data_IF_231119770563
#
_entry.id   IF_231119770563
#
_cell.length_a   1.000
_cell.length_b   1.000
_cell.length_c   1.000
_cell.angle_alpha   90.00
_cell.angle_beta   90.00
_cell.angle_gamma   90.00
#
_symmetry.space_group_name_H-M   'P 1'
#
loop_
_entity.id
_entity.type
_entity.pdbx_description
1 polymer ?
#
# COMPACT_ATOMS: atom_id res chain seq x y z
N UNK A 1 36.50 -36.57 34.03
CA UNK A 1 37.83 -36.36 34.46
C UNK A 1 38.19 -34.57 34.30
N UNK A 2 38.32 -33.78 35.41
CA UNK A 2 38.25 -32.74 35.03
C UNK A 2 37.90 -31.75 34.98
N UNK A 3 36.81 -30.64 35.30
CA UNK A 3 37.09 -30.00 36.91
C UNK A 3 37.28 -28.60 36.16
N UNK A 4 36.57 -27.43 36.93
CA UNK A 4 36.33 -26.50 37.46
C UNK A 4 35.44 -25.33 37.05
N UNK A 5 34.24 -24.81 37.62
CA UNK A 5 33.96 -24.49 39.01
C UNK A 5 33.83 -22.55 39.01
N UNK A 6 32.86 -21.99 38.71
CA UNK A 6 32.46 -20.79 39.57
C UNK A 6 33.45 -19.25 39.57
N UNK A 7 32.63 -18.62 39.93
CA UNK A 7 31.20 -17.72 40.61
C UNK A 7 30.68 -16.94 40.12
N UNK A 8 29.34 -16.65 40.37
CA UNK A 8 28.09 -15.47 40.34
C UNK A 8 28.62 -13.87 41.61
N UNK A 9 27.89 -13.09 40.53
CA UNK A 9 28.21 -11.89 41.83
C UNK A 9 27.45 -10.66 40.94
N UNK A 10 26.22 -10.31 41.88
CA UNK A 10 25.13 -9.10 41.14
C UNK A 10 25.33 -8.22 42.36
N UNK A 11 25.47 -6.81 42.29
CA UNK A 11 25.68 -5.79 42.98
C UNK A 11 25.12 -4.50 42.49
N UNK A 12 24.09 -4.08 43.20
CA UNK A 12 23.26 -3.05 43.00
C UNK A 12 23.87 -1.73 42.93
N UNK A 13 23.67 -0.82 42.20
CA UNK A 13 23.98 0.68 42.70
C UNK A 13 22.87 1.51 43.45
N UNK A 14 23.46 2.69 44.30
CA UNK A 14 22.05 3.46 45.65
C UNK A 14 21.59 5.07 44.23
N UNK A 15 20.45 5.20 44.88
CA UNK A 15 19.99 6.84 45.08
C UNK A 15 20.40 7.59 46.13
N UNK A 16 20.60 8.78 45.84
CA UNK A 16 20.44 9.91 47.07
C UNK A 16 20.42 11.39 45.98
N UNK A 17 19.29 12.08 46.01
CA UNK A 17 19.11 12.82 47.45
C UNK A 17 20.13 14.85 47.11
N UNK A 18 19.05 15.44 46.71
CA UNK A 18 19.27 16.68 46.52
C UNK A 18 20.07 17.74 47.81
N UNK A 19 20.85 18.41 47.35
CA UNK A 19 20.78 19.62 48.18
C UNK A 19 20.20 21.25 47.27
N UNK A 20 19.63 21.80 47.94
CA UNK A 20 19.33 23.50 47.69
C UNK A 20 20.62 24.67 48.46
N UNK A 21 20.70 25.19 47.50
CA UNK A 21 20.87 26.63 48.27
C UNK A 21 20.22 28.04 48.05
N UNK A 22 19.61 28.77 49.05
CA UNK A 22 18.70 30.20 49.03
C UNK A 22 19.69 31.47 48.63
N UNK A 23 18.42 32.43 48.55
CA UNK A 23 19.15 33.48 49.19
C UNK A 23 18.33 34.80 47.60
N UNK A 24 17.80 35.27 47.48
CA UNK A 24 16.63 35.91 48.60
C UNK A 24 16.10 37.40 48.21
N UNK A 25 14.63 37.65 48.68
CA UNK A 25 14.03 38.29 48.21
C UNK A 25 14.24 39.72 48.32
N UNK A 26 13.91 40.95 47.65
CA UNK A 26 12.66 42.10 48.31
C UNK A 26 11.40 41.83 47.83
N UNK A 27 10.29 42.07 48.83
CA UNK A 27 9.10 42.67 48.64
C UNK A 27 8.82 43.91 47.99
N UNK A 28 7.98 44.44 47.31
CA UNK A 28 6.75 45.21 47.80
C UNK A 28 5.53 45.14 47.46
N UNK A 29 4.70 45.60 48.17
CA UNK A 29 3.18 46.14 47.75
C UNK A 29 1.85 45.43 47.00
N UNK A 30 0.95 45.01 47.97
CA UNK A 30 -0.67 45.05 47.98
C UNK A 30 -1.14 46.20 46.90
N UNK A 31 -2.14 45.83 45.93
CA UNK A 31 -3.51 46.27 45.76
C UNK A 31 -4.63 45.22 45.28
N UNK A 32 -5.68 44.98 45.78
CA UNK A 32 -6.54 44.09 45.35
C UNK A 32 -7.33 45.54 44.75
N UNK A 33 -7.42 45.47 43.59
CA UNK A 33 -9.17 46.03 43.40
C UNK A 33 -9.61 45.09 42.51
N UNK A 34 -11.15 45.61 42.56
CA UNK A 34 -12.42 45.04 42.61
C UNK A 34 -12.94 44.56 40.87
N UNK A 35 -13.08 42.95 41.07
CA UNK A 35 -13.43 42.42 39.71
C UNK A 35 -14.86 43.53 39.09
N UNK A 36 -14.14 43.85 37.80
CA UNK A 36 -15.77 43.56 36.88
C UNK A 36 -15.62 43.24 35.67
N UNK A 37 -16.29 42.54 35.43
CA UNK A 37 -16.44 40.94 34.27
C UNK A 37 -16.33 41.95 32.92
N UNK A 38 -15.63 41.71 32.50
CA UNK A 38 -15.57 42.38 30.73
C UNK A 38 -15.55 40.94 29.82
N UNK A 39 -16.71 40.57 29.37
CA UNK A 39 -16.81 39.43 28.32
C UNK A 39 -15.38 39.47 26.99
N UNK A 40 -14.55 38.80 26.99
CA UNK A 40 -14.11 38.85 25.72
C UNK A 40 -14.40 38.33 24.38
N UNK A 41 -15.60 39.08 23.83
CA UNK A 41 -15.98 38.37 22.41
C UNK A 41 -14.84 38.48 22.00
N UNK A 42 -13.75 37.67 21.93
CA UNK A 42 -12.87 37.17 21.33
C UNK A 42 -13.04 36.40 19.97
N UNK A 43 -13.57 37.21 18.63
CA UNK A 43 -13.52 36.75 17.94
C UNK A 43 -12.32 36.34 16.94
N UNK A 44 -11.86 35.26 17.38
CA UNK A 44 -10.76 34.39 16.67
C UNK A 44 -11.66 33.05 16.04
N UNK A 45 -12.06 34.24 14.72
CA UNK A 45 -12.06 33.09 13.55
C UNK A 45 -10.65 32.14 13.58
N UNK A 46 -10.64 31.50 14.45
CA UNK A 46 -9.42 30.39 13.78
C UNK A 46 -9.69 29.73 12.56
N UNK A 47 -9.34 30.36 11.20
CA UNK A 47 -9.11 29.53 10.22
C UNK A 47 -8.97 28.10 11.29
N UNK A 48 -10.05 27.33 10.49
CA UNK A 48 -9.67 26.02 11.38
C UNK A 48 -8.57 25.45 10.03
N UNK A 49 -7.58 25.53 9.86
CA UNK A 49 -7.04 24.36 8.84
C UNK A 49 -6.92 22.76 8.96
N UNK A 50 -8.11 22.89 8.13
CA UNK A 50 -8.42 21.43 8.13
C UNK A 50 -7.55 21.10 7.08
N UNK A 51 -6.40 20.43 7.97
CA UNK A 51 -5.46 19.31 7.30
C UNK A 51 -5.93 18.43 5.89
N UNK A 52 -4.94 18.00 5.68
CA UNK A 52 -5.45 17.03 4.72
C UNK A 52 -4.98 15.73 5.01
N UNK A 53 -6.60 14.75 5.17
CA UNK A 53 -6.36 13.09 4.75
C UNK A 53 -5.80 12.65 3.72
N UNK A 54 -5.12 11.89 3.75
CA UNK A 54 -4.18 11.29 2.94
C UNK A 54 -4.56 9.72 3.18
N UNK A 55 -5.49 9.16 2.08
CA UNK A 55 -5.99 8.17 2.26
C UNK A 55 -5.31 6.86 1.16
N UNK A 56 -4.82 5.66 1.84
CA UNK A 56 -3.80 4.84 1.03
C UNK A 56 -5.30 3.63 0.78
N UNK A 57 -5.42 3.66 -0.37
CA UNK A 57 -6.17 2.65 -1.14
C UNK A 57 -5.63 1.09 -1.30
N UNK A 58 -6.11 -0.17 -0.84
CA UNK A 58 -5.06 -0.96 -1.30
C UNK A 58 -6.42 -2.28 -1.11
N UNK A 59 -6.33 -3.06 -1.78
CA UNK A 59 -7.48 -4.47 -1.16
C UNK A 59 -7.33 -4.82 0.14
N UNK A 60 -6.24 -4.72 0.47
CA UNK A 60 -6.33 -5.08 1.90
C UNK A 60 -5.73 -6.72 2.25
N UNK A 61 -6.49 -7.74 3.03
CA UNK A 61 -5.84 -8.71 3.43
C UNK A 61 -6.67 -9.17 4.42
N UNK A 62 -7.28 -10.45 5.38
CA UNK A 62 -7.79 -10.47 6.57
C UNK A 62 -6.33 -10.36 7.52
N UNK A 63 -7.17 -9.87 8.74
CA UNK A 63 -5.78 -10.19 9.68
C UNK A 63 -5.47 -11.46 10.72
N UNK A 64 -6.58 -11.68 10.25
CA UNK A 64 -6.45 -12.87 11.14
C UNK A 64 -7.47 -14.18 10.28
N UNK A 65 -7.12 -15.45 10.55
CA UNK A 65 -7.86 -16.49 9.70
C UNK A 65 -9.01 -16.54 10.29
N UNK A 66 -9.45 -16.16 11.02
CA UNK A 66 -11.49 -16.01 10.87
C UNK A 66 -11.70 -14.92 9.88
N UNK A 67 -11.46 -14.04 9.23
CA UNK A 67 -11.87 -12.79 8.84
C UNK A 67 -11.37 -13.25 7.25
N UNK A 68 -10.91 -14.32 6.73
CA UNK A 68 -10.77 -15.13 5.44
C UNK A 68 -12.26 -15.64 4.55
N UNK A 69 -12.75 -15.83 5.39
CA UNK A 69 -14.44 -15.84 4.78
C UNK A 69 -15.09 -14.88 4.34
N UNK A 70 -15.04 -13.20 5.18
CA UNK A 70 -15.45 -12.05 4.86
C UNK A 70 -14.89 -11.57 3.89
N UNK A 71 -13.73 -12.08 3.54
CA UNK A 71 -12.70 -10.96 2.76
C UNK A 71 -12.80 -11.75 1.35
N UNK A 72 -12.99 -13.12 1.53
CA UNK A 72 -13.33 -14.02 0.11
C UNK A 72 -14.80 -13.45 -0.51
N UNK A 73 -15.99 -13.66 0.79
CA UNK A 73 -16.81 -13.14 0.21
C UNK A 73 -16.77 -11.66 -0.42
N UNK A 74 -16.57 -10.57 0.37
CA UNK A 74 -16.37 -9.47 -0.42
C UNK A 74 -15.46 -9.29 -2.24
N UNK A 75 -14.50 -10.32 -1.63
CA UNK A 75 -13.40 -10.11 -3.15
C UNK A 75 -14.65 -10.91 -3.69
N UNK A 76 -15.09 -11.85 -4.14
CA UNK A 76 -15.72 -12.75 -5.02
C UNK A 76 -17.60 -11.74 -5.86
N UNK A 77 -18.06 -10.98 -4.57
CA UNK A 77 -19.09 -10.48 -4.75
C UNK A 77 -18.89 -8.98 -5.71
N UNK A 78 -17.54 -8.43 -6.08
CA UNK A 78 -17.12 -7.52 -6.68
C UNK A 78 -16.96 -7.93 -8.16
N UNK A 79 -18.27 -6.97 -8.65
CA UNK A 79 -18.14 -7.38 -10.52
C UNK A 79 -16.95 -6.44 -10.84
N UNK A 80 -16.52 -5.15 -10.40
CA UNK A 80 -15.06 -4.75 -10.92
C UNK A 80 -14.30 -5.62 -11.18
N UNK A 81 -13.48 -6.61 -10.36
CA UNK A 81 -12.79 -7.78 -9.89
C UNK A 81 -13.00 -8.88 -10.42
N UNK A 82 -13.92 -9.48 -10.44
CA UNK A 82 -14.08 -11.01 -10.82
C UNK A 82 -15.86 -10.90 -11.71
N UNK A 83 -16.02 -10.41 -12.93
CA UNK A 83 -17.43 -10.78 -13.07
C UNK A 83 -18.06 -11.87 -13.49
N UNK A 84 -18.51 -12.36 -12.63
CA UNK A 84 -19.45 -13.81 -12.66
C UNK A 84 -20.71 -13.35 -13.11
N UNK A 85 -21.02 -12.93 -13.61
CA UNK A 85 -22.32 -12.55 -14.41
C UNK A 85 -23.50 -12.51 -13.30
N UNK A 86 -24.49 -12.00 -13.97
CA UNK A 86 -26.00 -12.20 -13.29
C UNK A 86 -26.29 -12.49 -11.73
N UNK A 87 -25.71 -13.94 -11.78
CA UNK A 87 -25.85 -14.71 -10.88
C UNK A 87 -25.06 -14.70 -9.60
N UNK A 88 -23.84 -13.43 -9.79
CA UNK A 88 -22.26 -13.66 -8.79
C UNK A 88 -22.90 -12.88 -7.43
N UNK A 89 -24.14 -12.39 -7.00
CA UNK A 89 -24.46 -12.33 -5.65
C UNK A 89 -24.77 -14.13 -5.07
N UNK A 90 -24.92 -14.93 -5.66
CA UNK A 90 -25.15 -15.95 -5.22
C UNK A 90 -23.53 -16.87 -5.32
N UNK A 91 -23.40 -16.77 -6.61
CA UNK A 91 -22.53 -17.73 -7.01
C UNK A 91 -21.23 -16.94 -5.64
N UNK A 92 -21.09 -15.62 -5.70
CA UNK A 92 -19.73 -15.05 -4.90
C UNK A 92 -19.70 -15.87 -3.67
N UNK A 93 -20.92 -15.36 -2.64
CA UNK A 93 -20.52 -16.33 -1.15
C UNK A 93 -20.49 -17.83 -1.35
N UNK A 94 -21.08 -18.91 -1.90
CA UNK A 94 -20.97 -19.85 -2.64
C UNK A 94 -19.40 -20.69 -2.83
N UNK A 95 -18.91 -19.65 -3.54
CA UNK A 95 -17.57 -19.55 -3.76
C UNK A 95 -16.29 -19.59 -2.54
N UNK A 96 -16.80 -18.29 -2.16
CA UNK A 96 -16.14 -18.10 -1.30
C UNK A 96 -16.16 -19.28 0.11
N UNK A 97 -17.40 -19.60 0.58
CA UNK A 97 -17.36 -20.74 1.42
C UNK A 97 -16.62 -21.82 0.79
N UNK A 98 -16.61 -22.34 -0.41
CA UNK A 98 -15.94 -23.39 -0.67
C UNK A 98 -14.18 -23.48 -0.66
N UNK A 99 -13.92 -21.85 -1.14
CA UNK A 99 -12.50 -21.68 -0.91
C UNK A 99 -11.74 -21.34 0.46
N UNK A 100 -12.80 -20.73 1.23
CA UNK A 100 -12.42 -20.64 2.48
C UNK A 100 -10.97 -21.20 3.34
N UNK A 101 -11.81 -22.77 3.55
CA UNK A 101 -10.70 -23.75 4.62
C UNK A 101 -9.53 -23.67 3.71
N UNK A 102 -9.09 -23.87 2.80
CA UNK A 102 -7.84 -23.67 1.80
C UNK A 102 -6.68 -22.50 1.78
N UNK A 103 -7.87 -21.42 1.79
CA UNK A 103 -7.12 -20.05 1.91
C UNK A 103 -6.82 -19.87 3.40
N UNK A 104 -7.44 -20.27 4.76
CA UNK A 104 -7.38 -20.00 5.85
C UNK A 104 -6.19 -20.96 6.21
N UNK A 105 -5.93 -22.39 5.48
CA UNK A 105 -5.07 -22.74 6.08
C UNK A 105 -3.33 -22.18 5.00
N UNK A 106 -3.51 -21.46 4.16
CA UNK A 106 -2.50 -20.78 3.93
C UNK A 106 -2.11 -19.38 4.24
N UNK A 107 -3.05 -18.58 4.92
CA UNK A 107 -2.96 -17.69 5.95
C UNK A 107 -2.15 -18.24 7.56
N UNK A 108 -2.67 -19.75 7.67
CA UNK A 108 -2.13 -19.98 8.97
C UNK A 108 -0.27 -20.29 8.92
N UNK A 109 -0.28 -20.78 7.44
CA UNK A 109 0.77 -21.25 7.34
C UNK A 109 2.42 -19.85 7.37
N UNK A 110 1.81 -19.03 6.98
CA UNK A 110 2.00 -17.50 6.90
C UNK A 110 2.40 -16.68 8.27
N UNK A 111 1.59 -16.96 9.71
CA UNK A 111 1.84 -16.53 10.87
C UNK A 111 0.09 -16.13 10.99
N UNK A 112 -0.86 -16.63 10.26
CA UNK A 112 -2.24 -16.76 11.28
C UNK A 112 -2.65 -15.08 10.09
N UNK A 113 -2.28 -14.43 9.07
CA UNK A 113 -2.66 -13.34 8.87
C UNK A 113 -2.31 -12.54 7.74
N UNK A 114 -2.93 -11.70 7.41
CA UNK A 114 -1.66 -10.58 6.35
C UNK A 114 -1.80 -9.69 7.15
N UNK A 115 -0.07 -9.38 6.70
CA UNK A 115 0.63 -8.15 7.52
C UNK A 115 0.32 -7.25 6.69
N UNK A 116 -0.64 -6.62 5.33
CA UNK A 116 -0.62 -5.64 4.77
C UNK A 116 -1.46 -4.50 5.98
N UNK A 117 -2.17 -4.59 6.46
CA UNK A 117 -2.54 -3.87 7.33
C UNK A 117 -1.43 -3.27 7.96
N UNK A 118 -0.88 -4.02 8.92
CA UNK A 118 0.72 -3.17 9.79
C UNK A 118 0.98 -2.31 9.16
N UNK A 119 1.40 -2.99 7.58
CA UNK A 119 2.71 -2.12 6.54
C UNK A 119 2.22 -0.90 6.48
N UNK A 120 0.57 -0.72 5.99
CA UNK A 120 -0.07 0.34 5.26
C UNK A 120 -0.23 1.23 6.42
N UNK A 121 -0.62 0.86 7.10
CA UNK A 121 -0.51 1.99 8.57
C UNK A 121 0.29 3.02 9.18
N UNK A 122 1.80 1.62 8.99
CA UNK A 122 2.92 1.99 9.40
C UNK A 122 3.50 3.59 8.15
N UNK A 123 3.43 2.69 6.84
CA UNK A 123 3.42 3.51 5.73
C UNK A 123 2.96 4.85 5.86
N UNK A 124 1.75 4.65 6.13
CA UNK A 124 0.48 6.43 5.58
C UNK A 124 0.83 6.88 7.04
N UNK A 125 1.38 6.36 8.22
CA UNK A 125 1.69 7.14 9.21
C UNK A 125 2.99 8.06 9.42
N UNK A 126 4.11 7.15 8.66
CA UNK A 126 5.39 7.95 8.52
C UNK A 126 5.25 9.04 7.39
N UNK A 127 5.02 8.97 6.11
CA UNK A 127 4.50 9.17 5.49
C UNK A 127 4.17 10.56 5.30
N UNK A 128 2.79 10.80 6.17
CA UNK A 128 1.99 11.55 6.57
C UNK A 128 3.01 12.46 7.59
N UNK A 129 3.77 12.15 8.53
CA UNK A 129 4.09 13.01 9.83
C UNK A 129 5.46 13.20 8.86
N UNK A 130 6.37 12.56 8.05
CA UNK A 130 7.17 13.42 7.15
C UNK A 130 6.85 14.59 5.95
N UNK A 131 5.82 14.03 5.58
CA UNK A 131 5.05 15.28 4.51
C UNK A 131 4.41 16.72 5.44
N UNK A 132 4.44 16.31 7.14
CA UNK A 132 4.08 17.92 7.90
C UNK A 132 5.36 18.58 7.70
N UNK A 133 6.37 18.09 7.77
CA UNK A 133 7.84 18.50 8.07
C UNK A 133 7.81 19.38 6.49
N UNK A 134 7.77 18.47 5.13
CA UNK A 134 8.14 19.05 3.84
C UNK A 134 7.14 19.38 3.11
N UNK A 135 5.83 19.79 3.57
CA UNK A 135 4.69 20.55 2.88
C UNK A 135 4.11 20.97 3.77
N UNK A 136 4.33 21.86 5.14
CA UNK A 136 3.92 22.45 5.66
C UNK A 136 2.34 23.59 5.91
N UNK A 137 2.25 23.87 4.11
CA UNK A 137 0.77 24.15 3.89
C UNK A 137 -0.22 23.97 3.84
N UNK A 138 -0.40 22.48 3.72
CA UNK A 138 -1.56 21.64 4.06
C UNK A 138 -1.67 20.59 4.99
N UNK A 139 -0.86 21.01 5.97
CA UNK A 139 -0.69 20.19 7.50
C UNK A 139 -1.81 20.91 8.56
N UNK A 140 -1.88 19.78 8.87
CA UNK A 140 -1.97 18.34 9.70
C UNK A 140 -2.25 17.14 8.78
N UNK A 141 -1.28 16.55 8.31
CA UNK A 141 -1.57 15.64 6.93
C UNK A 141 -2.18 14.10 8.16
N UNK A 142 -3.31 13.72 7.76
CA UNK A 142 -3.92 12.50 8.43
C UNK A 142 -4.06 11.70 7.84
N UNK A 143 -3.58 10.74 8.41
CA UNK A 143 -3.18 9.32 7.73
C UNK A 143 -4.69 8.29 7.45
N UNK A 144 -5.10 8.10 6.75
CA UNK A 144 -6.07 6.85 7.25
C UNK A 144 -5.97 6.01 5.80
N UNK A 145 -6.48 4.85 6.26
CA UNK A 145 -6.47 3.54 5.53
C UNK A 145 -7.95 3.01 4.91
N UNK A 146 -7.93 2.66 3.88
CA UNK A 146 -8.93 2.61 3.18
C UNK A 146 -8.91 1.13 2.43
N UNK A 147 -9.31 -0.25 2.91
CA UNK A 147 -9.11 -1.67 1.89
C UNK A 147 -10.78 -1.72 1.41
N UNK A 148 -10.32 -2.49 -0.21
CA UNK A 148 -11.39 -2.92 -0.60
C UNK A 148 -12.49 -4.07 -0.13
N UNK A 149 -11.36 -5.26 0.47
CA UNK A 149 -12.05 -6.34 1.02
C UNK A 149 -11.80 -6.44 2.86
N UNK A 150 -11.05 -5.99 3.26
CA UNK A 150 -10.47 -6.09 4.77
C UNK A 150 -11.01 -4.68 5.33
N UNK A 151 -10.64 -5.07 6.52
CA UNK A 151 -11.18 -3.99 7.74
C UNK A 151 -9.96 -3.52 7.81
N UNK A 152 -9.56 -2.51 7.84
CA UNK A 152 -10.72 -0.99 8.00
C UNK A 152 -11.14 -0.69 6.15
N UNK A 153 -12.90 -1.35 6.09
CA UNK A 153 -13.69 -0.94 4.60
C UNK A 153 -13.25 0.81 4.27
N UNK A 154 -13.60 0.71 3.36
CA UNK A 154 -13.78 1.81 2.36
C UNK A 154 -14.88 2.78 2.75
N UNK A 155 -15.72 1.93 3.00
CA UNK A 155 -17.29 2.28 3.66
C UNK A 155 -16.94 3.38 5.25
N UNK A 156 -16.40 2.01 6.29
CA UNK A 156 -15.93 2.75 7.16
C UNK A 156 -14.81 3.74 7.25
N UNK A 157 -13.85 3.98 6.27
CA UNK A 157 -12.91 5.06 6.66
C UNK A 157 -13.65 6.06 5.69
N UNK A 158 -14.91 6.29 4.85
CA UNK A 158 -15.12 7.12 4.26
C UNK A 158 -16.74 8.13 5.43
N UNK A 159 -16.79 7.56 6.18
CA UNK A 159 -17.70 7.58 7.87
C UNK A 159 -16.80 8.58 8.82
N UNK A 160 -15.66 7.56 8.80
CA UNK A 160 -14.60 8.47 9.81
C UNK A 160 -14.09 9.28 9.30
N UNK A 161 -13.83 9.68 8.38
CA UNK A 161 -13.37 11.27 7.54
C UNK A 161 -14.27 11.91 7.77
N UNK A 162 -15.79 11.55 7.44
CA UNK A 162 -16.92 12.49 7.47
C UNK A 162 -17.05 13.21 8.78
N UNK A 163 -16.81 12.27 9.90
CA UNK A 163 -17.16 12.48 10.81
C UNK A 163 -15.64 13.34 11.79
N UNK A 164 -14.68 13.11 11.30
CA UNK A 164 -13.31 13.26 11.55
C UNK A 164 -13.37 15.31 11.06
N UNK A 165 -14.33 15.97 10.26
CA UNK A 165 -14.43 17.11 9.60
C UNK A 165 -13.59 16.97 8.64
N UNK A 166 -13.00 16.60 7.80
CA UNK A 166 -12.10 16.47 6.67
C UNK A 166 -12.92 17.12 5.67
N UNK A 167 -12.30 17.93 5.15
CA UNK A 167 -12.48 18.89 3.98
C UNK A 167 -11.72 18.50 2.63
N UNK A 168 -10.65 17.81 2.98
CA UNK A 168 -9.25 17.99 1.89
C UNK A 168 -8.82 16.45 1.82
N UNK A 169 -9.07 15.49 0.99
CA UNK A 169 -8.70 14.21 0.61
C UNK A 169 -7.72 13.94 -0.44
N UNK A 170 -6.89 13.06 -0.39
CA UNK A 170 -6.02 12.95 -1.54
C UNK A 170 -6.37 10.92 -1.41
N UNK A 171 -7.08 10.77 -2.49
CA UNK A 171 -7.00 8.81 -2.30
C UNK A 171 -5.59 9.20 -3.34
N UNK A 172 -5.18 8.32 -2.70
CA UNK A 172 -3.47 7.26 -2.68
C UNK A 172 -3.51 6.18 -3.07
N UNK A 173 -3.56 5.29 -3.87
CA UNK A 173 -3.26 4.10 -4.28
C UNK A 173 -2.21 3.57 -3.92
N UNK A 174 -2.36 2.71 -3.84
CA UNK A 174 -0.84 1.87 -3.14
C UNK A 174 -0.30 0.74 -3.57
N UNK A 175 -1.12 1.10 -5.24
CA UNK A 175 -0.74 -0.28 -6.66
C UNK A 175 0.39 1.20 -7.55
N UNK A 176 1.76 0.76 -7.60
CA UNK A 176 1.96 1.73 -8.23
C UNK A 176 1.82 1.43 -9.73
N UNK A 177 1.34 0.64 -9.79
CA UNK A 177 0.64 0.33 -11.42
C UNK A 177 -0.50 -0.05 -11.75
N UNK A 178 -1.05 0.72 -12.00
CA UNK A 178 -3.00 0.83 -12.24
C UNK A 178 -3.30 -0.12 -13.15
N UNK A 179 -4.32 -0.63 -12.22
CA UNK A 179 -5.13 -1.62 -12.96
C UNK A 179 -6.65 -1.40 -13.11
N UNK A 180 -7.96 -1.32 -13.88
CA UNK A 180 -9.21 -1.12 -13.52
C UNK A 180 -9.79 -2.62 -12.50
N UNK A 181 -9.00 -3.70 -12.25
CA UNK A 181 -9.63 -4.33 -11.29
C UNK A 181 -9.39 -3.84 -9.98
N UNK A 182 -7.83 -3.28 -9.58
CA UNK A 182 -7.20 -2.73 -8.26
C UNK A 182 -7.41 -1.16 -8.05
N UNK A 183 -6.73 -0.61 -8.47
CA UNK A 183 -6.96 1.16 -8.19
C UNK A 183 -8.41 1.36 -8.86
N UNK A 184 -8.92 1.04 -10.04
CA UNK A 184 -9.99 1.27 -10.46
C UNK A 184 -11.15 0.75 -9.58
N UNK A 185 -11.09 -0.27 -9.61
CA UNK A 185 -11.92 -0.68 -8.13
C UNK A 185 -12.15 -0.26 -6.65
N UNK A 186 -10.88 0.37 -6.26
CA UNK A 186 -11.48 1.22 -5.24
C UNK A 186 -11.72 2.79 -5.63
N UNK A 187 -11.23 3.34 -6.85
CA UNK A 187 -11.37 4.98 -6.55
C UNK A 187 -13.12 4.78 -7.16
N UNK A 188 -14.16 3.50 -8.16
CA UNK A 188 -15.50 3.11 -8.30
C UNK A 188 -15.97 3.24 -6.87
N UNK A 189 -15.37 2.37 -5.50
CA UNK A 189 -16.13 2.47 -4.21
C UNK A 189 -15.89 3.46 -3.19
N UNK A 190 -14.77 4.53 -3.76
CA UNK A 190 -14.57 5.67 -3.25
C UNK A 190 -15.69 6.79 -3.36
N UNK A 191 -16.07 6.53 -5.12
CA UNK A 191 -16.83 7.51 -5.54
C UNK A 191 -18.55 7.06 -5.12
N UNK A 192 -18.88 5.92 -4.89
CA UNK A 192 -19.78 5.34 -4.88
C UNK A 192 -20.63 5.71 -3.20
N UNK A 193 -19.25 5.57 -2.56
CA UNK A 193 -19.65 6.27 -0.99
C UNK A 193 -19.50 7.48 -0.86
N UNK A 194 -18.82 8.77 -1.04
CA UNK A 194 -19.49 9.53 -1.50
C UNK A 194 -20.08 9.61 -2.05
N UNK A 195 -20.83 9.74 -3.09
CA UNK A 195 -22.34 9.91 -3.30
C UNK A 195 -23.52 9.37 -2.66
N UNK A 196 -23.24 8.11 -1.66
CA UNK A 196 -24.26 7.91 -0.75
C UNK A 196 -23.99 8.97 0.65
N UNK A 197 -22.79 8.98 1.34
CA UNK A 197 -22.67 9.51 2.32
C UNK A 197 -21.76 10.75 2.54
N UNK A 198 -21.89 11.68 1.45
CA UNK A 198 -21.42 12.86 1.21
C UNK A 198 -22.06 13.74 -0.12
N UNK A 199 -23.36 13.79 0.38
CA UNK A 199 -24.19 14.35 -0.90
C UNK A 199 -24.11 15.71 -1.31
N UNK A 200 -23.54 16.41 -0.28
CA UNK A 200 -23.19 18.10 0.19
C UNK A 200 -22.08 18.13 -0.41
N UNK A 201 -20.41 17.36 -0.32
CA UNK A 201 -19.65 17.33 -1.24
C UNK A 201 -18.41 18.23 -0.12
N UNK A 202 -18.89 17.64 1.09
CA UNK A 202 -17.87 18.39 2.16
C UNK A 202 -16.34 18.13 1.91
N UNK A 203 -15.86 16.80 1.47
CA UNK A 203 -14.99 16.61 1.18
C UNK A 203 -14.51 16.87 -0.08
N UNK A 204 -13.69 17.45 -0.43
CA UNK A 204 -12.80 17.45 -1.38
C UNK A 204 -11.77 16.88 -1.96
N UNK A 205 -12.28 15.72 -2.69
CA UNK A 205 -11.04 14.36 -3.22
C UNK A 205 -10.12 14.95 -4.24
N UNK A 206 -9.04 14.29 -4.34
CA UNK A 206 -7.85 14.48 -5.29
C UNK A 206 -7.47 13.09 -5.19
N UNK A 207 -6.69 12.70 -6.79
CA UNK A 207 -6.54 11.51 -6.90
C UNK A 207 -4.82 10.96 -7.45
N UNK A 208 -4.11 10.48 -6.31
CA UNK A 208 -2.92 9.74 -7.17
C UNK A 208 -3.29 8.11 -7.50
N UNK A 209 -3.31 8.68 -8.94
CA UNK A 209 -3.97 6.89 -9.46
C UNK A 209 -3.07 6.35 -9.85
N UNK A 210 -1.76 6.58 -10.24
CA UNK A 210 -0.58 5.44 -10.44
C UNK A 210 0.88 6.23 -10.28
N UNK A 211 2.11 5.48 -10.01
CA UNK A 211 3.20 6.07 -9.83
C UNK A 211 4.14 5.35 -9.87
N UNK A 212 3.83 4.41 -11.45
CA UNK A 212 4.97 3.09 -11.61
C UNK A 212 6.80 3.30 -11.64
N UNK A 213 7.30 4.44 -12.38
CA UNK A 213 8.54 4.67 -12.56
C UNK A 213 8.90 5.55 -11.42
N UNK A 214 8.63 5.93 -10.46
CA UNK A 214 8.66 7.07 -8.90
C UNK A 214 10.52 6.60 -8.49
N UNK A 215 10.98 7.71 -9.02
CA UNK A 215 12.74 7.14 -8.67
C UNK A 215 13.10 6.39 -7.04
N UNK A 216 12.17 6.82 -5.92
CA UNK A 216 12.45 6.17 -4.94
C UNK A 216 11.25 4.58 -5.41
N UNK A 217 10.27 4.51 -5.83
CA UNK A 217 9.86 3.22 -5.80
C UNK A 217 11.58 2.29 -7.12
N UNK A 218 11.62 2.99 -7.92
CA UNK A 218 13.17 2.11 -8.07
C UNK A 218 13.72 2.07 -7.79
N UNK A 219 14.22 3.38 -6.80
CA UNK A 219 16.01 2.95 -5.95
C UNK A 219 15.07 1.67 -5.19
N UNK A 220 14.34 1.97 -4.21
CA UNK A 220 14.11 0.55 -2.95
C UNK A 220 14.27 -1.33 -3.97
N UNK A 221 13.48 -1.40 -5.10
CA UNK A 221 14.00 -2.26 -5.69
C UNK A 221 15.01 -2.75 -6.25
N UNK A 222 15.81 -1.70 -6.62
CA UNK A 222 17.26 -2.03 -6.96
C UNK A 222 17.90 -2.17 -5.77
N UNK A 223 17.67 -1.60 -4.78
CA UNK A 223 18.82 -1.73 -3.76
C UNK A 223 18.39 -3.18 -2.78
N UNK A 224 16.94 -3.79 -2.76
CA UNK A 224 16.73 -5.17 -2.41
C UNK A 224 16.99 -5.91 -3.11
N UNK A 225 17.71 -5.85 -4.79
CA UNK A 225 18.00 -6.32 -5.64
C UNK A 225 19.21 -6.71 -5.51
N UNK A 226 19.77 -5.74 -5.44
CA UNK A 226 21.55 -5.67 -5.35
C UNK A 226 22.03 -6.37 -3.41
N UNK A 227 20.79 -6.47 -2.58
CA UNK A 227 21.40 -6.75 -1.56
C UNK A 227 21.32 -8.44 -1.22
N UNK A 228 19.69 -8.78 -1.93
CA UNK A 228 19.77 -10.09 -2.47
C UNK A 228 20.60 -10.80 -3.43
N UNK A 229 21.22 -10.13 -4.37
CA UNK A 229 22.66 -10.62 -5.09
C UNK A 229 23.52 -10.76 -4.46
N UNK A 230 24.21 -9.91 -3.77
CA UNK A 230 24.93 -10.05 -2.44
C UNK A 230 25.43 -11.24 -1.73
N UNK A 231 23.88 -11.99 -1.73
CA UNK A 231 23.71 -13.47 -0.56
C UNK A 231 24.85 -14.64 -1.83
N UNK A 232 24.29 -14.57 -2.99
CA UNK A 232 24.90 -15.58 -3.93
C UNK A 232 26.53 -15.52 -4.34
N UNK A 233 27.11 -16.25 -5.07
CA UNK A 233 28.22 -16.36 -4.71
C UNK A 233 29.25 -15.63 -5.59
N UNK A 234 30.29 -14.89 -5.35
CA UNK A 234 31.05 -14.03 -6.53
C UNK A 234 30.75 -14.60 -7.86
N UNK A 235 31.14 -15.67 -8.13
CA UNK A 235 30.81 -16.34 -9.25
C UNK A 235 29.69 -16.29 -10.18
N UNK A 236 28.87 -16.67 -8.98
CA UNK A 236 27.21 -16.92 -9.68
C UNK A 236 26.31 -15.55 -9.87
N UNK A 237 26.91 -14.34 -9.15
CA UNK A 237 25.94 -13.31 -8.76
C UNK A 237 25.81 -12.87 -10.26
N UNK A 238 26.35 -12.92 -11.29
CA UNK A 238 26.65 -12.03 -12.61
C UNK A 238 25.47 -12.93 -13.57
N UNK A 239 25.27 -14.71 -13.14
CA UNK A 239 24.35 -15.16 -13.75
C UNK A 239 22.63 -15.78 -13.27
N UNK A 240 22.84 -15.10 -12.56
CA UNK A 240 21.69 -14.79 -11.53
C UNK A 240 20.04 -14.19 -12.73
N UNK A 241 19.15 -15.46 -13.10
CA UNK A 241 18.32 -14.73 -13.51
C UNK A 241 17.08 -13.94 -12.83
N UNK A 242 17.14 -12.54 -13.02
CA UNK A 242 15.60 -11.84 -11.95
C UNK A 242 14.46 -12.19 -12.91
N UNK A 243 13.66 -12.90 -11.96
CA UNK A 243 12.34 -13.44 -12.17
C UNK A 243 11.32 -11.92 -11.73
N UNK A 244 11.09 -10.92 -12.25
CA UNK A 244 10.27 -10.01 -12.23
C UNK A 244 8.30 -10.39 -11.76
N UNK A 245 8.01 -10.92 -10.51
CA UNK A 245 6.95 -11.39 -10.64
C UNK A 245 5.53 -10.59 -9.88
N UNK A 246 4.66 -10.65 -11.33
CA UNK A 246 3.53 -9.46 -10.96
C UNK A 246 2.18 -10.40 -11.33
N UNK A 247 0.95 -10.06 -10.12
CA UNK A 247 -0.09 -11.02 -10.36
C UNK A 247 -0.81 -10.70 -11.85
N UNK A 248 -0.64 -11.79 -12.26
CA UNK A 248 -1.77 -12.24 -13.66
C UNK A 248 -2.97 -11.23 -13.72
N UNK A 249 -3.29 -11.16 -15.18
CA UNK A 249 -4.89 -10.51 -15.61
C UNK A 249 -5.12 -12.06 -16.17
N UNK A 250 -7.12 -11.89 -16.33
CA UNK A 250 -7.60 -12.67 -17.45
C UNK A 250 -7.14 -11.96 -18.48
N UNK A 251 -7.19 -12.78 -19.86
CA UNK A 251 -6.95 -11.92 -21.04
C UNK A 251 -8.23 -11.56 -21.66
N UNK A 252 -8.99 -11.41 -20.80
CA UNK A 252 -9.89 -10.71 -21.43
C UNK A 252 -10.11 -9.28 -20.73
N UNK A 253 -9.68 -8.94 -19.83
CA UNK A 253 -9.01 -7.88 -19.08
C UNK A 253 -8.00 -7.01 -19.79
N UNK A 254 -6.80 -7.59 -20.21
CA UNK A 254 -6.01 -7.20 -21.02
C UNK A 254 -6.50 -6.58 -22.17
N UNK A 255 -6.91 -7.42 -22.71
CA UNK A 255 -7.41 -7.06 -24.00
C UNK A 255 -9.16 -6.57 -24.45
N UNK A 256 -9.42 -6.06 -22.97
CA UNK A 256 -10.12 -4.44 -22.76
C UNK A 256 -9.48 -3.34 -23.28
N UNK A 257 -8.22 -3.53 -22.86
CA UNK A 257 -6.89 -2.44 -22.87
C UNK A 257 -6.98 -2.12 -21.43
N UNK A 258 -6.64 -2.67 -20.54
CA UNK A 258 -6.01 -2.42 -19.01
C UNK A 258 -4.76 -2.01 -19.03
N UNK A 259 -4.10 -0.40 -18.86
CA UNK A 259 -2.71 -0.56 -18.73
C UNK A 259 -2.44 -1.10 -17.64
N UNK A 260 -2.35 -2.20 -17.10
CA UNK A 260 -1.14 -2.53 -16.41
C UNK A 260 -0.03 -2.96 -16.59
N UNK A 261 -0.74 -4.56 -17.63
CA UNK A 261 0.84 -5.01 -17.76
C UNK A 261 2.19 -3.85 -18.55
N UNK A 262 1.64 -2.89 -19.41
CA UNK A 262 2.48 -1.93 -19.25
C UNK A 262 3.33 -1.09 -18.62
N UNK A 263 2.42 -0.97 -17.58
CA UNK A 263 2.87 0.12 -16.50
C UNK A 263 3.72 -1.05 -15.66
N UNK A 264 3.70 -2.52 -15.29
CA UNK A 264 4.68 -3.15 -14.70
C UNK A 264 5.61 -3.17 -15.86
N UNK A 265 5.30 -3.27 -17.21
CA UNK A 265 6.92 -2.97 -18.13
C UNK A 265 7.71 -1.77 -17.67
N UNK A 266 7.20 -0.92 -17.52
CA UNK A 266 7.46 0.36 -17.55
C UNK A 266 8.53 0.57 -16.09
N UNK A 267 7.81 0.24 -14.65
CA UNK A 267 9.12 -0.50 -13.35
C UNK A 267 9.82 -1.43 -13.91
N UNK A 268 9.86 -2.70 -14.68
CA UNK A 268 11.03 -3.54 -14.68
C UNK A 268 11.93 -2.72 -15.55
N UNK A 269 11.30 -1.75 -16.78
CA UNK A 269 12.41 -0.83 -17.29
C UNK A 269 13.33 -0.57 -16.54
N UNK A 270 12.39 0.61 -15.71
CA UNK A 270 13.09 1.63 -14.89
C UNK A 270 14.30 0.76 -13.91
N UNK A 271 13.71 -0.14 -13.17
CA UNK A 271 14.75 -0.92 -12.32
C UNK A 271 15.75 -1.38 -12.71
N UNK A 272 15.75 -2.20 -13.92
CA UNK A 272 17.00 -2.82 -14.71
C UNK A 272 17.86 -1.62 -15.28
N UNK A 273 17.33 -0.60 -15.87
CA UNK A 273 17.98 1.00 -16.02
C UNK A 273 19.24 0.99 -15.07
N UNK A 274 18.17 1.01 -13.81
CA UNK A 274 19.08 1.82 -12.46
C UNK A 274 20.08 0.78 -12.07
N UNK A 275 19.88 -0.66 -12.11
CA UNK A 275 20.84 -1.70 -12.23
C UNK A 275 21.81 -2.35 -13.24
N UNK A 276 22.19 -1.32 -14.50
CA UNK A 276 22.80 -1.22 -15.52
C UNK A 276 22.55 -1.96 -16.34
N UNK A 277 21.29 -2.79 -16.41
CA UNK A 277 21.35 -4.63 -16.68
C UNK A 277 22.30 -5.76 -16.82
N UNK A 278 23.00 -5.29 -15.42
CA UNK A 278 24.37 -6.80 -15.12
C UNK A 278 23.65 -8.51 -15.29
N UNK A 279 22.92 -8.19 -15.08
CA UNK A 279 21.72 -9.47 -14.94
C UNK A 279 20.90 -9.45 -15.92
N UNK A 280 20.84 -11.20 -16.42
CA UNK A 280 19.36 -11.37 -17.38
C UNK A 280 18.06 -11.15 -16.60
N UNK A 281 17.30 -10.48 -17.37
CA UNK A 281 15.69 -10.78 -16.53
C UNK A 281 14.62 -10.92 -17.63
N UNK A 282 13.49 -11.47 -16.78
CA UNK A 282 11.97 -11.79 -17.30
C UNK A 282 11.43 -11.09 -16.84
N UNK A 283 10.27 -10.62 -17.16
CA UNK A 283 8.94 -10.51 -16.20
C UNK A 283 8.04 -11.18 -16.46
N UNK A 284 7.66 -11.80 -15.56
CA UNK A 284 6.59 -13.53 -15.64
C UNK A 284 5.41 -13.20 -14.56
N UNK A 285 4.07 -13.62 -14.09
CA UNK A 285 3.07 -13.04 -14.07
C UNK A 285 2.60 -14.37 -13.20
N UNK A 286 2.18 -13.97 -11.96
CA UNK A 286 1.79 -15.13 -10.88
C UNK A 286 0.24 -15.41 -10.51
N UNK A 287 -0.61 -16.59 -9.63
CA UNK A 287 -2.15 -16.32 -9.33
C UNK A 287 -2.34 -16.43 -10.16
N UNK A 288 -2.05 -17.13 -11.68
CA UNK A 288 -3.79 -17.39 -12.57
C UNK A 288 -4.56 -18.14 -11.48
N UNK A 289 -5.78 -17.78 -11.67
CA UNK A 289 -7.10 -18.87 -11.17
C UNK A 289 -7.72 -19.06 -12.08
N UNK A 290 -8.57 -20.34 -11.97
CA UNK A 290 -9.89 -20.93 -12.91
C UNK A 290 -8.95 -21.26 -14.06
N UNK A 291 -10.04 -21.68 -14.93
CA UNK A 291 -10.08 -22.44 -16.46
C UNK A 291 -9.65 -20.95 -17.50
N UNK A 292 -9.91 -19.94 -17.50
CA UNK A 292 -9.71 -18.59 -18.35
C UNK A 292 -8.22 -18.59 -18.63
N UNK A 293 -8.33 -18.00 -19.83
CA UNK A 293 -6.91 -17.85 -20.26
C UNK A 293 -6.10 -16.47 -19.63
N UNK A 294 -4.86 -16.56 -19.20
CA UNK A 294 -4.66 -15.73 -18.54
C UNK A 294 -3.14 -14.96 -19.10
N UNK A 295 -2.61 -13.76 -18.68
CA UNK A 295 -1.22 -13.33 -19.15
C UNK A 295 -0.32 -14.13 -18.54
N UNK A 296 0.49 -14.59 -19.83
CA UNK A 296 1.80 -15.20 -19.46
C UNK A 296 2.87 -14.75 -20.02
N UNK A 297 4.06 -15.38 -19.43
CA UNK A 297 4.62 -16.54 -19.00
C UNK A 297 4.31 -16.55 -17.18
N UNK A 298 3.39 -17.93 -17.19
CA UNK A 298 3.38 -18.20 -15.51
C UNK A 298 4.60 -18.54 -14.74
N UNK A 299 4.68 -17.35 -13.55
CA UNK A 299 6.24 -17.41 -12.57
C UNK A 299 6.42 -19.04 -12.39
N UNK A 300 5.34 -19.98 -11.82
CA UNK A 300 5.98 -21.28 -11.43
C UNK A 300 5.96 -22.06 -12.26
N UNK A 301 5.38 -21.77 -13.90
CA UNK A 301 5.75 -22.94 -14.90
C UNK A 301 7.14 -22.63 -15.09
N UNK A 302 7.55 -20.94 -15.42
CA UNK A 302 8.64 -20.18 -15.83
C UNK A 302 10.06 -21.05 -15.13
N UNK A 303 10.28 -20.73 -13.77
CA UNK A 303 10.79 -21.68 -12.14
C UNK A 303 11.10 -22.82 -12.56
N UNK A 304 10.18 -23.53 -12.90
CA UNK A 304 10.12 -24.60 -13.55
C UNK A 304 10.88 -25.19 -14.50
N UNK A 305 10.61 -24.40 -15.75
CA UNK A 305 11.23 -24.76 -16.86
C UNK A 305 12.80 -24.28 -17.03
N UNK A 306 13.53 -23.36 -16.10
CA UNK A 306 14.66 -22.70 -15.63
C UNK A 306 15.44 -23.66 -15.09
N UNK A 307 14.77 -24.27 -14.10
CA UNK A 307 15.23 -25.27 -13.70
C UNK A 307 15.41 -26.83 -14.42
N UNK A 308 14.75 -27.54 -15.07
CA UNK A 308 14.98 -28.36 -16.10
C UNK A 308 15.95 -27.71 -17.01
N UNK A 309 16.16 -26.62 -17.26
CA UNK A 309 17.47 -26.21 -18.57
C UNK A 309 18.71 -26.09 -17.86
N UNK A 310 18.49 -26.24 -16.10
CA UNK A 310 20.27 -26.48 -15.55
C UNK A 310 19.98 -25.11 -14.48
N UNK A 311 19.33 -23.95 -14.97
CA UNK A 311 19.11 -22.24 -14.51
C UNK A 311 19.06 -22.62 -13.46
N UNK A 312 19.55 -23.09 -12.01
CA UNK A 312 19.18 -22.81 -10.60
C UNK A 312 19.48 -21.58 -9.78
N UNK A 313 19.97 -21.00 -10.45
CA UNK A 313 20.14 -19.54 -10.09
C UNK A 313 18.85 -18.27 -10.32
N UNK A 314 18.14 -18.12 -9.19
CA UNK A 314 16.94 -17.19 -9.90
C UNK A 314 16.12 -16.31 -8.52
N UNK A 315 16.24 -15.03 -8.90
CA UNK A 315 15.51 -13.91 -7.65
C UNK A 315 14.51 -13.50 -8.54
N UNK A 316 13.33 -13.97 -7.60
CA UNK A 316 12.21 -13.59 -7.74
C UNK A 316 11.57 -12.17 -7.35
N UNK A 317 11.41 -11.32 -7.56
CA UNK A 317 11.11 -10.38 -7.46
C UNK A 317 9.17 -9.46 -7.23
N UNK A 318 8.95 -9.49 -6.18
CA UNK A 318 7.47 -8.86 -6.05
C UNK A 318 7.52 -7.71 -6.88
N UNK A 319 6.99 -7.34 -8.23
CA UNK A 319 7.37 -6.00 -8.88
C UNK A 319 6.09 -5.14 -8.18
N UNK A 320 4.81 -5.92 -8.19
CA UNK A 320 3.33 -4.97 -8.25
C UNK A 320 2.76 -4.95 -7.18
N UNK A 321 3.99 -5.19 -5.77
CA UNK A 321 3.38 -4.91 -4.68
C UNK A 321 4.22 -4.36 -3.60
N UNK A 322 3.58 -3.84 -2.71
CA UNK A 322 5.09 -3.07 -2.11
C UNK A 322 5.31 -3.61 -0.46
N UNK A 323 4.58 -4.37 -0.30
CA UNK A 323 4.08 -4.67 1.41
C UNK A 323 4.06 -7.16 0.85
N UNK A 324 4.62 -7.45 2.06
CA UNK A 324 4.45 -8.72 2.34
C UNK A 324 2.93 -9.10 2.09
N UNK A 325 2.43 -9.89 1.81
CA UNK A 325 1.15 -10.43 1.71
C UNK A 325 1.29 -12.24 1.26
N UNK A 326 -0.34 -12.79 1.05
CA UNK A 326 -0.22 -14.08 0.64
C UNK A 326 0.62 -14.52 -0.24
N UNK A 327 0.72 -13.45 -1.30
CA UNK A 327 0.94 -13.69 -3.04
C UNK A 327 2.67 -13.66 -2.65
N UNK A 328 3.36 -13.41 -1.67
CA UNK A 328 5.15 -13.40 -1.56
C UNK A 328 5.05 -14.36 -0.52
N UNK A 329 4.46 -14.50 0.61
CA UNK A 329 4.93 -14.76 1.96
C UNK A 329 4.71 -16.84 2.05
N UNK A 330 3.45 -16.75 1.04
CA UNK A 330 3.21 -18.40 0.76
C UNK A 330 3.17 -18.68 -0.55
N UNK A 331 2.85 -17.87 -2.08
CA UNK A 331 3.04 -18.61 -3.20
C UNK A 331 4.28 -18.53 -3.54
N UNK A 332 5.16 -17.44 -3.43
CA UNK A 332 6.48 -17.67 -3.90
C UNK A 332 7.48 -18.23 -2.63
N UNK A 333 7.22 -18.21 -1.38
CA UNK A 333 8.07 -18.59 -0.28
C UNK A 333 8.14 -19.96 -0.28
N UNK A 334 6.98 -20.12 -0.01
CA UNK A 334 6.43 -22.37 0.15
C UNK A 334 6.15 -22.92 -0.81
N UNK A 335 5.24 -22.08 -1.71
CA UNK A 335 4.56 -23.09 -3.07
C UNK A 335 6.02 -22.70 -4.16
N UNK A 336 6.11 -22.21 -4.57
CA UNK A 336 7.52 -21.94 -5.73
C UNK A 336 8.66 -22.14 -5.07
N UNK A 337 9.41 -21.59 -4.21
CA UNK A 337 10.34 -21.74 -4.05
C UNK A 337 10.62 -22.75 -3.26
N UNK A 338 9.18 -23.10 -2.30
CA UNK A 338 9.69 -24.25 -1.66
C UNK A 338 9.59 -25.97 -2.88
N UNK A 339 8.74 -25.76 -3.49
CA UNK A 339 8.61 -27.18 -4.72
C UNK A 339 9.44 -27.28 -5.13
N UNK A 340 11.01 -26.30 -5.93
CA UNK A 340 11.78 -26.32 -6.76
C UNK A 340 12.74 -26.39 -5.70
N UNK A 341 12.90 -26.62 -4.65
CA UNK A 341 14.12 -27.29 -3.75
C UNK A 341 15.39 -26.96 -4.88
N UNK A 342 15.54 -25.62 -4.77
CA UNK A 342 16.66 -25.22 -5.24
C UNK A 342 17.02 -24.15 -4.37
N UNK A 343 18.47 -24.60 -3.74
CA UNK A 343 18.92 -23.34 -2.54
C UNK A 343 19.36 -21.68 -3.54
N UNK A 344 19.52 -22.17 -5.11
CA UNK A 344 19.84 -20.97 -5.22
C UNK A 344 18.44 -19.85 -6.03
N UNK A 345 17.63 -20.52 -5.90
CA UNK A 345 16.23 -19.69 -5.84
C UNK A 345 15.91 -19.02 -4.62
N UNK A 346 15.51 -17.73 -4.61
CA UNK A 346 15.52 -16.64 -3.44
C UNK A 346 14.63 -16.10 -4.15
N UNK A 347 13.90 -14.60 -3.25
CA UNK A 347 12.94 -13.97 -3.13
C UNK A 347 13.37 -13.01 -2.65
N UNK A 348 13.38 -11.28 -3.58
CA UNK A 348 14.09 -10.38 -2.84
C UNK A 348 13.32 -9.66 -1.88
N UNK A 349 13.52 -8.86 -0.59
CA UNK A 349 12.65 -8.49 0.08
C UNK A 349 11.22 -7.56 -0.59
N UNK A 350 10.22 -7.84 -0.05
CA UNK A 350 9.00 -6.38 -0.30
C UNK A 350 9.57 -5.10 0.33
N UNK A 351 9.20 -3.93 -0.06
CA UNK A 351 9.42 -2.70 0.75
C UNK A 351 9.16 -2.31 1.69
N UNK A 352 7.78 -2.88 2.62
CA UNK A 352 7.94 -2.81 3.34
C UNK A 352 7.80 -1.67 4.39
N UNK A 353 8.87 -1.68 5.42
CA UNK A 353 8.80 -0.59 6.06
C UNK A 353 10.22 0.19 5.74
N UNK A 354 10.58 -0.01 4.37
CA UNK A 354 12.05 0.78 3.72
C UNK A 354 11.84 2.27 3.62
N UNK A 355 12.73 3.17 4.70
CA UNK A 355 12.47 4.57 4.52
C UNK A 355 12.89 5.29 3.29
N UNK A 356 13.42 4.83 2.75
CA UNK A 356 13.35 5.12 0.77
C UNK A 356 12.34 5.04 0.90
N UNK A 357 11.27 4.20 1.00
CA UNK A 357 10.14 4.00 0.13
C UNK A 357 9.31 4.94 0.72
N UNK A 358 8.89 4.87 2.18
CA UNK A 358 7.95 5.88 3.11
C UNK A 358 8.59 7.61 2.53
N UNK A 359 9.77 7.60 2.33
CA UNK A 359 9.98 8.56 1.78
C UNK A 359 9.81 9.18 0.37
N UNK A 360 9.41 7.88 -0.35
CA UNK A 360 9.01 8.21 -1.71
C UNK A 360 7.61 8.26 -1.96
N UNK A 361 6.61 7.63 -0.88
CA UNK A 361 5.21 7.89 -1.04
C UNK A 361 4.50 9.40 -0.49
N UNK A 362 6.12 9.81 0.46
CA UNK A 362 5.48 11.42 1.08
C UNK A 362 5.71 12.59 -0.32
N UNK A 363 6.97 12.02 -0.65
CA UNK A 363 7.36 12.80 -1.97
C UNK A 363 6.10 12.82 -3.01
N UNK A 364 6.08 11.78 -3.31
CA UNK A 364 4.33 11.64 -4.81
C UNK A 364 3.55 12.56 -3.75
N UNK A 365 3.34 12.17 -2.79
CA UNK A 365 1.72 13.13 -2.01
C UNK A 365 2.10 15.03 -2.50
N UNK A 366 3.75 15.32 -1.64
CA UNK A 366 4.02 16.48 -2.30
C UNK A 366 3.92 17.18 -3.05
N UNK A 367 4.44 16.50 -4.24
CA UNK A 367 4.27 16.98 -5.81
C UNK A 367 2.64 16.49 -6.02
N UNK A 368 2.09 15.71 -5.73
CA UNK A 368 0.64 16.15 -5.67
C UNK A 368 -0.10 17.15 -5.58
N UNK A 369 0.41 17.47 -4.46
CA UNK A 369 0.21 18.69 -3.46
C UNK A 369 0.12 20.07 -4.03
N UNK A 370 1.48 19.94 -4.35
CA UNK A 370 2.29 21.17 -5.11
C UNK A 370 1.63 21.44 -6.78
N UNK A 371 0.97 20.51 -7.27
CA UNK A 371 0.71 20.42 -8.50
C UNK A 371 -0.92 20.42 -8.99
N UNK A 372 -1.52 21.58 -7.46
CA UNK A 372 -2.75 21.66 -7.55
C UNK A 372 -3.89 20.10 -7.51
N UNK A 373 -3.51 19.09 -7.16
CA UNK A 373 -3.82 17.69 -6.69
C UNK A 373 -4.35 17.52 -8.11
N UNK A 374 -3.81 17.22 -9.07
CA UNK A 374 -4.34 17.34 -10.72
C UNK A 374 -3.49 15.78 -10.66
N UNK A 375 -4.55 14.51 -10.75
CA UNK A 375 -4.55 13.75 -11.34
C UNK A 375 -4.33 13.22 -12.84
N UNK A 376 -3.34 12.16 -12.59
CA UNK A 376 -2.69 11.99 -14.64
C UNK A 376 -4.10 12.08 -15.42
N UNK A 377 -3.20 12.58 -16.56
CA UNK A 377 -4.28 12.76 -17.80
C UNK A 377 -4.87 11.39 -18.19
N UNK A 378 -4.09 10.11 -17.91
CA UNK A 378 -4.58 8.50 -18.07
C UNK A 378 -5.92 8.21 -16.55
N UNK A 379 -6.01 9.12 -15.76
CA UNK A 379 -6.73 8.41 -14.97
C UNK A 379 -8.15 8.76 -15.77
N UNK A 380 -8.69 9.45 -16.47
CA UNK A 380 -9.72 10.04 -17.84
C UNK A 380 -9.65 9.31 -18.87
N UNK A 381 -9.31 8.97 -19.58
CA UNK A 381 -9.06 7.72 -20.62
C UNK A 381 -9.35 6.71 -20.04
N UNK A 382 -10.44 5.89 -20.38
CA UNK A 382 -11.34 4.64 -19.98
C UNK A 382 -10.26 3.60 -21.15
N UNK A 383 -10.61 2.38 -20.36
CA UNK A 383 -9.83 1.04 -21.52
C UNK A 383 -10.90 1.30 -22.94
N UNK A 384 -10.44 0.65 -24.05
CA UNK A 384 -10.84 1.38 -25.13
C UNK A 384 -12.32 0.34 -25.45
N UNK A 385 -12.28 -0.75 -24.35
CA UNK A 385 -13.31 -1.39 -24.55
C UNK A 385 -14.34 -1.72 -23.60
N UNK A 386 -14.01 -0.50 -22.73
CA UNK A 386 -15.04 -0.44 -21.17
C UNK A 386 -16.40 0.24 -21.70
N UNK A 387 -17.13 -1.12 -21.21
CA UNK A 387 -18.37 -0.78 -21.02
C UNK A 387 -18.99 -0.74 -19.78
N UNK A 388 -18.17 -0.37 -18.49
CA UNK A 388 -18.48 0.02 -17.21
C UNK A 388 -18.88 1.27 -17.49
N UNK A 389 -20.30 1.69 -17.31
CA UNK A 389 -21.28 2.96 -16.94
C UNK A 389 -20.12 3.81 -15.30
N UNK A 390 -20.35 2.71 -14.68
CA UNK A 390 -19.38 3.60 -13.06
C UNK A 390 -17.79 4.33 -13.52
N UNK A 391 -17.49 3.32 -14.46
CA UNK A 391 -16.12 3.55 -14.70
C UNK A 391 -16.23 5.34 -15.77
N UNK A 392 -17.25 6.08 -16.09
CA UNK A 392 -17.51 6.81 -16.80
C UNK A 392 -17.58 7.98 -15.55
N UNK A 393 -18.91 7.41 -14.54
CA UNK A 393 -19.16 8.38 -13.60
C UNK A 393 -18.27 8.65 -12.65
N UNK A 394 -17.50 7.45 -12.62
CA UNK A 394 -16.29 7.75 -11.15
C UNK A 394 -15.13 8.61 -11.83
N UNK A 395 -14.63 8.74 -13.39
CA UNK A 395 -13.85 9.56 -13.77
C UNK A 395 -14.38 11.20 -13.57
N UNK A 396 -16.07 11.35 -13.92
CA UNK A 396 -16.60 12.58 -14.17
C UNK A 396 -16.34 12.95 -12.61
N UNK A 397 -16.97 12.18 -11.67
CA UNK A 397 -16.92 12.86 -10.58
C UNK A 397 -15.43 13.18 -9.81
N UNK A 398 -14.50 12.61 -9.87
CA UNK A 398 -12.96 13.14 -9.72
C UNK A 398 -12.43 14.45 -10.62
N UNK A 399 -12.85 14.48 -11.87
CA UNK A 399 -12.77 15.43 -12.83
C UNK A 399 -13.55 16.51 -12.17
N UNK A 400 -14.67 16.51 -11.78
CA UNK A 400 -15.26 17.52 -11.37
C UNK A 400 -14.71 18.44 -10.06
N UNK A 401 -14.41 17.02 -8.92
CA UNK A 401 -14.08 17.72 -8.07
C UNK A 401 -12.78 18.46 -7.88
N UNK A 402 -11.70 18.00 -9.23
CA UNK A 402 -10.66 18.55 -9.52
C UNK A 402 -10.70 20.15 -9.93
N UNK A 403 -12.02 20.41 -10.19
CA UNK A 403 -12.36 21.75 -11.03
C UNK A 403 -12.35 22.66 -10.09
N UNK A 404 -13.15 21.78 -9.39
CA UNK A 404 -13.94 22.89 -7.73
C UNK A 404 -12.78 23.27 -7.29
N UNK A 405 -11.48 21.90 -6.91
CA UNK A 405 -10.64 22.68 -6.34
C UNK A 405 -9.28 23.29 -6.51
N UNK A 406 -9.53 24.09 -7.88
CA UNK A 406 -8.63 24.56 -8.23
C UNK A 406 -9.19 26.19 -8.85
N UNK A 407 -10.69 26.13 -8.59
CA UNK A 407 -11.23 27.17 -8.36
C UNK A 407 -11.31 28.54 -7.06
N UNK A 408 -10.95 27.51 -5.85
CA UNK A 408 -11.00 27.96 -4.75
C UNK A 408 -9.47 28.06 -3.98
#
# INVERSE_FOLDING_TARGET
MASLLFPTGRTALPRASARLSSLARPSYLSRRFLATASDPNDGSTSSSNNGTAIVMLNMGGPGTTDEVGDFLSRLFMDKDLIPLGPLQKYLGPLISRRRTPKIQHQYSEIGGGSPIRKWTELQAREACNLLDHIHPSTAPHTPYVAFRYASPLTEDTVRQMLSDGVTRAVAFTQYPQYSCSTTGSSLNEVWRLAKKYDPTNQIKWSVIDRWPTHPGLVEVFARHIEESLATYSPSEREEVVLLFSAHSLPMSVVNRGDPYPAEVAATVWAVMQRLKFKNPYRLVWQSQVGPSAWLGAQTATTVEEYVKKGQTNLLLIPIAFTSDHIETLYELDLEIIGDAKQPGIKRAESLNGDPIFIRALADIAKNHLENAGRSTPQLYLRCPKCTSERCREQKAFFRQQQTEAAAT
#
